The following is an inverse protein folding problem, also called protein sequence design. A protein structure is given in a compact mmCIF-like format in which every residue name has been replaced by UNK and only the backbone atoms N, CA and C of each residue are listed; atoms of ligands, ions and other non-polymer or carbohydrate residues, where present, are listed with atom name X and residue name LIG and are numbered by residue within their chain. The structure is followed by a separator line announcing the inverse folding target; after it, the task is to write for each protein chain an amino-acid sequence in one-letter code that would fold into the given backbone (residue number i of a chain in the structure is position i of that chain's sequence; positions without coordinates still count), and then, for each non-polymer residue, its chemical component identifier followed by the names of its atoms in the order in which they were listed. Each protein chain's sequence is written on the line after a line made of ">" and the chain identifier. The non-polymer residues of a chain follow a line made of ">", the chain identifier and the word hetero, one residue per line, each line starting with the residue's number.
data_IF_732691740133
#
_entry.id   IF_732691740133
#
_cell.length_a   1.000
_cell.length_b   1.000
_cell.length_c   1.000
_cell.angle_alpha   90.00
_cell.angle_beta   90.00
_cell.angle_gamma   90.00
#
_symmetry.space_group_name_H-M   'P 1'
#
loop_
_entity.id
_entity.type
_entity.pdbx_description
1 polymer ?
#
# COMPACT_ATOMS: atom_id res chain seq x y z
N UNK A 1 10.53 19.17 2.49
CA UNK A 1 12.11 18.84 2.26
C UNK A 1 11.80 17.90 1.03
N UNK A 2 11.42 18.05 -0.63
CA UNK A 2 11.16 17.19 -1.09
C UNK A 2 12.27 16.49 -1.65
N UNK A 3 13.00 15.31 -1.40
CA UNK A 3 14.08 14.66 -2.00
C UNK A 3 14.46 15.15 -3.44
N UNK A 4 15.43 14.74 -4.06
CA UNK A 4 15.88 14.42 -4.99
C UNK A 4 15.74 13.24 -6.24
N UNK A 5 14.01 12.78 -5.32
CA UNK A 5 13.82 11.53 -6.08
C UNK A 5 12.58 11.79 -7.15
N UNK A 6 13.23 10.87 -8.39
CA UNK A 6 11.98 11.13 -9.37
C UNK A 6 10.57 10.12 -9.19
N UNK A 7 9.52 11.14 -8.61
CA UNK A 7 8.47 10.42 -7.96
C UNK A 7 7.32 10.24 -9.74
N UNK A 8 7.46 8.77 -10.04
CA UNK A 8 6.50 8.61 -11.12
C UNK A 8 5.14 8.47 -10.70
N UNK A 9 4.82 8.06 -9.40
CA UNK A 9 3.30 8.49 -8.72
C UNK A 9 3.38 9.72 -8.96
N UNK A 10 4.17 10.76 -8.79
CA UNK A 10 3.72 12.23 -8.57
C UNK A 10 3.33 12.36 -9.78
N UNK A 11 4.01 11.78 -10.82
CA UNK A 11 3.74 11.98 -12.63
C UNK A 11 2.60 11.66 -13.07
N UNK A 12 2.24 10.40 -12.54
CA UNK A 12 0.60 9.93 -13.05
C UNK A 12 -0.49 10.38 -11.99
N UNK A 13 -0.28 11.10 -11.04
CA UNK A 13 -1.22 11.92 -10.77
C UNK A 13 -1.28 13.29 -11.46
N UNK A 14 -0.04 13.79 -11.81
CA UNK A 14 -0.46 14.77 -12.74
C UNK A 14 -0.72 14.86 -14.47
N UNK A 15 -0.96 13.84 -14.56
CA UNK A 15 -1.42 13.47 -15.66
C UNK A 15 -3.08 13.79 -15.84
N UNK A 16 -4.00 14.39 -16.73
CA UNK A 16 -5.46 14.65 -16.48
C UNK A 16 -5.83 13.77 -17.47
N UNK A 17 -4.97 12.97 -18.69
CA UNK A 17 -5.86 12.41 -19.43
C UNK A 17 -5.90 10.74 -19.20
N UNK A 18 -7.09 10.02 -19.17
CA UNK A 18 -6.98 9.24 -18.21
C UNK A 18 -6.52 7.43 -19.00
N UNK A 19 -6.58 7.73 -20.29
CA UNK A 19 -5.37 7.00 -21.04
C UNK A 19 -4.41 6.90 -20.76
N UNK A 20 -3.64 7.76 -21.35
CA UNK A 20 -2.00 8.10 -20.48
C UNK A 20 -1.58 7.82 -19.44
N UNK A 21 -2.65 7.89 -18.39
CA UNK A 21 -2.40 7.72 -17.14
C UNK A 21 -2.97 6.19 -16.50
N UNK A 22 -3.47 5.79 -17.50
CA UNK A 22 -3.44 4.08 -17.19
C UNK A 22 -2.48 3.87 -18.23
N UNK A 23 -1.63 4.08 -19.04
CA UNK A 23 -0.62 3.97 -20.14
C UNK A 23 0.66 3.67 -18.84
N UNK A 24 1.03 5.17 -18.18
CA UNK A 24 1.92 4.97 -17.34
C UNK A 24 2.06 4.25 -16.45
N UNK A 25 0.87 4.09 -15.58
CA UNK A 25 1.03 2.65 -14.58
C UNK A 25 1.68 1.56 -15.06
N UNK A 26 1.24 1.27 -16.35
CA UNK A 26 1.51 0.25 -16.84
C UNK A 26 2.89 0.36 -17.43
N UNK A 27 3.55 1.16 -17.69
CA UNK A 27 4.73 0.73 -18.62
C UNK A 27 5.95 1.39 -17.92
N UNK A 28 5.58 2.69 -16.93
CA UNK A 28 6.75 3.19 -16.26
C UNK A 28 6.62 2.95 -15.27
N UNK A 29 5.63 2.02 -14.02
CA UNK A 29 5.77 1.70 -12.62
C UNK A 29 6.64 0.43 -12.56
N UNK A 30 6.57 -0.43 -13.94
CA UNK A 30 7.27 -1.58 -14.01
C UNK A 30 9.00 -1.40 -14.13
N UNK A 31 9.65 -0.34 -14.25
CA UNK A 31 10.64 0.34 -14.34
C UNK A 31 11.64 1.21 -13.54
N UNK A 32 10.70 1.23 -12.40
CA UNK A 32 11.26 1.86 -11.42
C UNK A 32 12.43 1.02 -10.10
N UNK A 33 13.23 2.05 -9.41
CA UNK A 33 14.52 1.36 -8.77
C UNK A 33 13.96 1.07 -7.66
N UNK A 34 13.09 0.92 -7.16
CA UNK A 34 12.20 0.67 -5.89
C UNK A 34 10.50 1.43 -5.94
N UNK A 35 9.82 0.50 -5.35
CA UNK A 35 8.69 0.83 -4.45
C UNK A 35 8.75 1.22 -3.22
N UNK A 36 8.10 2.39 -2.90
CA UNK A 36 7.91 2.70 -1.39
C UNK A 36 6.39 2.74 -1.30
N UNK A 37 5.68 1.72 -0.25
CA UNK A 37 4.13 1.83 0.14
C UNK A 37 4.81 1.38 1.48
N UNK A 38 3.12 1.96 2.29
CA UNK A 38 2.80 1.66 3.68
C UNK A 38 2.52 -0.09 3.34
N UNK A 39 2.75 -0.55 4.61
CA UNK A 39 1.55 -2.01 5.04
C UNK A 39 0.54 -1.43 5.84
N UNK A 40 -0.53 -2.27 5.27
CA UNK A 40 -1.45 -2.30 6.48
C UNK A 40 -1.57 -3.28 7.52
N UNK A 41 -0.50 -4.19 7.60
CA UNK A 41 -0.56 -4.73 8.65
C UNK A 41 0.65 -5.68 8.43
N UNK A 42 1.75 -6.20 9.47
CA UNK A 42 2.63 -6.88 9.73
C UNK A 42 2.60 -7.83 10.42
N UNK A 43 2.84 -9.45 10.45
CA UNK A 43 2.42 -10.51 11.38
C UNK A 43 3.91 -10.84 12.15
N UNK A 44 3.64 -11.21 13.60
CA UNK A 44 5.02 -11.64 13.91
C UNK A 44 5.76 -12.72 13.27
N UNK A 45 5.18 -13.53 12.29
CA UNK A 45 6.27 -14.38 10.94
C UNK A 45 6.68 -13.78 10.20
N UNK A 46 6.43 -12.28 10.39
CA UNK A 46 7.04 -11.72 9.09
C UNK A 46 5.95 -11.40 7.36
N UNK A 47 4.75 -11.66 8.02
CA UNK A 47 4.04 -11.42 6.89
C UNK A 47 3.94 -10.18 6.79
N UNK A 48 3.65 -9.77 5.62
CA UNK A 48 3.50 -7.79 5.19
C UNK A 48 2.35 -8.44 4.46
N UNK A 49 1.11 -7.85 4.83
CA UNK A 49 -0.25 -7.74 4.64
C UNK A 49 -0.72 -6.29 4.18
N UNK A 50 -1.18 -5.93 2.92
CA UNK A 50 -1.29 -4.70 2.39
C UNK A 50 -2.88 -4.56 1.49
N UNK A 51 -3.87 -3.87 1.81
CA UNK A 51 -4.82 -3.26 1.31
C UNK A 51 -4.57 -1.65 1.37
N UNK A 52 -5.18 -1.15 -0.06
CA UNK A 52 -4.75 0.22 -0.52
C UNK A 52 -5.55 1.29 0.53
N UNK A 53 -4.85 2.40 0.59
CA UNK A 53 -5.13 3.40 1.52
C UNK A 53 -5.03 3.70 3.18
N UNK A 54 -4.69 2.45 3.31
CA UNK A 54 -4.40 1.87 5.07
C UNK A 54 -3.14 2.43 5.74
N UNK A 55 -3.46 2.84 6.87
CA UNK A 55 -2.07 3.30 7.68
C UNK A 55 -2.01 1.48 7.88
N UNK A 56 -0.45 1.46 8.84
CA UNK A 56 0.20 0.14 9.16
C UNK A 56 -0.25 -0.07 10.69
N UNK A 57 -0.14 -1.19 11.07
CA UNK A 57 -0.12 -1.89 11.81
C UNK A 57 0.43 -3.29 12.60
N UNK A 58 1.22 -3.72 13.51
CA UNK A 58 2.07 -4.65 13.39
C UNK A 58 0.73 -5.84 14.65
N UNK A 59 0.48 -7.04 14.17
CA UNK A 59 -0.67 -8.03 14.49
C UNK A 59 0.34 -9.53 14.66
N UNK A 60 -0.23 -10.01 15.58
CA UNK A 60 0.25 -11.41 16.06
C UNK A 60 0.51 -12.50 14.11
N UNK A 61 -0.88 -12.66 13.85
CA UNK A 61 -0.71 -13.62 12.24
C UNK A 61 -1.57 -12.96 11.49
N UNK A 62 -1.66 -13.46 10.60
CA UNK A 62 -2.68 -13.33 9.06
C UNK A 62 -4.04 -13.00 8.97
N UNK A 63 -4.67 -13.87 10.45
CA UNK A 63 -6.12 -13.70 10.52
C UNK A 63 -6.17 -12.69 11.59
N UNK A 64 -5.09 -12.17 12.19
CA UNK A 64 -5.29 -11.34 12.53
C UNK A 64 -5.04 -9.47 12.15
N UNK A 65 -3.79 -9.89 10.96
CA UNK A 65 -3.68 -9.25 9.75
C UNK A 65 -5.28 -8.78 9.03
N UNK A 66 -6.04 -10.20 8.62
CA UNK A 66 -7.20 -9.65 7.87
C UNK A 66 -7.84 -9.22 8.64
N UNK A 67 -8.53 -9.63 9.75
CA UNK A 67 -9.57 -8.68 10.86
C UNK A 67 -9.01 -7.28 11.21
N UNK A 68 -8.02 -7.09 11.08
CA UNK A 68 -7.51 -5.72 10.72
C UNK A 68 -7.52 -5.26 9.78
N UNK A 69 -7.64 -5.27 8.59
CA UNK A 69 -8.11 -5.18 7.28
C UNK A 69 -9.59 -4.51 6.96
N UNK A 70 -10.45 -5.83 7.67
CA UNK A 70 -11.62 -5.42 7.11
C UNK A 70 -12.60 -4.62 8.34
N UNK A 71 -12.06 -5.24 9.44
CA UNK A 71 -12.62 -4.10 11.00
C UNK A 71 -12.20 -2.83 10.87
N UNK A 72 -11.10 -2.40 10.37
CA UNK A 72 -10.57 -0.78 10.43
C UNK A 72 -10.19 -0.43 9.07
N UNK A 73 -9.56 -0.94 8.47
CA UNK A 73 -8.65 -0.30 7.33
C UNK A 73 -10.10 0.20 6.37
N UNK A 74 -10.70 -1.01 5.92
CA UNK A 74 -12.36 -0.93 4.80
C UNK A 74 -12.85 0.17 5.47
N UNK A 75 -13.02 0.30 6.66
CA UNK A 75 -13.98 1.03 7.10
C UNK A 75 -13.67 2.66 7.43
N UNK A 76 -12.23 2.80 7.47
CA UNK A 76 -11.60 4.10 7.12
C UNK A 76 -11.35 4.35 5.95
N UNK A 77 -11.64 3.85 4.92
CA UNK A 77 -11.50 3.92 3.39
C UNK A 77 -12.82 4.00 3.17
N UNK A 78 -14.08 3.11 3.29
CA UNK A 78 -15.26 3.58 3.00
C UNK A 78 -16.05 4.82 3.29
N UNK A 79 -15.51 5.46 5.45
CA UNK A 79 -15.63 6.88 5.04
C UNK A 79 -15.11 7.58 4.47
N UNK A 80 -13.91 7.49 4.06
CA UNK A 80 -12.82 8.25 3.18
C UNK A 80 -13.86 8.37 1.69
N UNK A 81 -13.94 7.43 0.86
CA UNK A 81 -14.56 7.13 -0.30
C UNK A 81 -16.14 8.21 -1.19
N UNK A 82 -17.03 7.83 0.65
CA UNK A 82 -17.74 8.62 0.96
C UNK A 82 -17.75 10.01 0.78
N UNK A 83 -16.98 10.54 2.12
CA UNK A 83 -16.46 12.32 1.90
C UNK A 83 -15.91 12.89 0.15
N UNK A 84 -14.86 12.02 0.02
CA UNK A 84 -13.95 12.67 -1.00
C UNK A 84 -14.79 12.19 -2.72
N UNK A 85 -15.43 10.97 -2.83
CA UNK A 85 -15.89 10.86 -4.23
C UNK A 85 -17.65 11.09 -3.96
N UNK A 86 -18.10 10.57 -3.10
CA UNK A 86 -19.84 10.29 -3.18
C UNK A 86 -20.01 9.08 -3.49
N UNK A 87 -19.10 7.94 -3.11
CA UNK A 87 -19.04 6.50 -3.30
C UNK A 87 -20.20 5.85 -2.52
N UNK A 88 -21.04 4.85 -2.76
CA UNK A 88 -21.70 4.23 -1.73
C UNK A 88 -20.96 3.59 -0.73
N UNK A 89 -20.08 2.87 -1.08
CA UNK A 89 -19.08 2.22 -0.12
C UNK A 89 -17.55 2.25 -0.78
N UNK A 90 -16.73 1.32 -0.18
CA UNK A 90 -15.59 0.76 -1.03
C UNK A 90 -15.29 -0.78 -1.20
N UNK A 91 -14.55 -1.59 -1.19
CA UNK A 91 -14.28 -2.52 -1.60
C UNK A 91 -12.88 -2.97 -1.29
N UNK A 92 -12.79 -4.29 -0.34
CA UNK A 92 -11.27 -5.08 -1.18
C UNK A 92 -11.03 -5.80 -1.89
N UNK A 93 -10.97 -5.19 -3.62
CA UNK A 93 -10.81 -5.58 -4.52
C UNK A 93 -9.26 -6.84 -4.70
N UNK A 94 -8.14 -6.72 -3.61
CA UNK A 94 -7.01 -6.83 -4.15
C UNK A 94 -6.77 -6.99 -2.55
N UNK A 95 -5.84 -8.24 -2.16
CA UNK A 95 -4.74 -8.80 -1.16
C UNK A 95 -4.00 -8.90 -1.49
N UNK A 96 -3.16 -8.65 -1.00
CA UNK A 96 -1.72 -9.39 -1.35
C UNK A 96 -0.90 -9.52 0.29
N UNK A 97 -0.54 -10.35 0.24
CA UNK A 97 0.47 -11.27 1.56
C UNK A 97 1.55 -11.33 1.02
N UNK A 98 3.11 -10.71 1.37
CA UNK A 98 4.28 -11.12 0.53
C UNK A 98 5.39 -12.02 2.07
N UNK A 99 5.33 -13.13 1.95
CA UNK A 99 5.75 -14.20 2.60
C UNK A 99 7.62 -14.28 2.29
N UNK A 100 7.66 -14.27 1.88
CA UNK A 100 9.50 -14.32 0.98
C UNK A 100 9.77 -13.30 -0.10
N UNK A 101 11.22 -12.81 0.11
CA UNK A 101 11.77 -12.48 -0.93
C UNK A 101 11.96 -13.30 -2.15
N UNK A 102 12.01 -13.08 -3.68
CA UNK A 102 12.26 -13.30 -4.99
C UNK A 102 13.90 -14.35 -4.60
N UNK A 103 13.56 -15.56 -4.83
CA UNK A 103 14.92 -16.19 -4.36
C UNK A 103 15.77 -15.77 -5.42
N UNK A 104 16.06 -14.98 -6.73
CA UNK A 104 16.46 -14.41 -7.63
C UNK A 104 17.21 -13.32 -7.72
N UNK A 105 16.75 -12.57 -7.24
CA UNK A 105 16.93 -11.28 -6.34
C UNK A 105 16.65 -10.75 -5.18
N UNK A 106 17.81 -11.19 -4.14
CA UNK A 106 17.91 -11.26 -2.82
C UNK A 106 17.75 -9.53 -2.44
N UNK A 107 17.31 -9.14 -1.25
CA UNK A 107 17.82 -8.14 -0.55
C UNK A 107 16.93 -6.92 -1.23
N UNK A 108 15.90 -7.49 -2.10
CA UNK A 108 15.08 -6.10 -2.60
C UNK A 108 13.90 -5.62 -1.99
N UNK A 109 13.65 -6.23 -0.41
CA UNK A 109 12.29 -6.07 0.14
C UNK A 109 13.26 -5.43 1.90
N UNK A 110 13.02 -4.24 1.83
CA UNK A 110 13.29 -3.36 3.15
C UNK A 110 12.34 -2.84 3.92
N UNK A 111 11.83 -3.32 4.99
CA UNK A 111 10.86 -3.16 5.75
C UNK A 111 11.72 -2.00 6.71
N UNK A 112 11.04 -0.81 6.78
CA UNK A 112 11.51 0.60 8.12
C UNK A 112 10.21 0.56 8.86
N UNK A 113 10.47 0.44 10.13
CA UNK A 113 9.42 0.52 11.40
C UNK A 113 9.68 1.64 11.32
N UNK A 114 8.73 2.64 11.46
CA UNK A 114 8.36 3.82 12.40
C UNK A 114 7.69 3.65 13.36
N UNK A 115 8.10 4.31 14.21
CA UNK A 115 7.39 4.88 15.67
C UNK A 115 6.78 6.01 16.04
N UNK A 116 5.55 6.07 15.93
CA UNK A 116 4.88 7.26 15.94
C UNK A 116 3.78 7.25 17.40
N UNK A 117 2.65 8.04 17.31
CA UNK A 117 1.73 8.01 18.93
C UNK A 117 1.02 7.39 18.27
N UNK A 118 0.61 5.99 17.54
CA UNK A 118 -0.09 4.82 17.41
C UNK A 118 0.72 3.59 17.46
N UNK A 119 1.92 3.39 17.67
CA UNK A 119 3.34 2.50 18.36
C UNK A 119 3.49 2.37 16.53
N UNK A 120 4.25 1.04 16.68
CA UNK A 120 4.86 0.77 15.55
C UNK A 120 3.79 0.15 14.53
#
# INVERSE_FOLDING_TARGET
>A
MFSEWNSVHALTLAEKDFTKQWELRHTIVSIVDCFLTSMSAIAEGGELAYADLSGFRIVMDEGEAQQCIDGFVLAVEDARARDAYGAAASDIAHYAVIRKANPYFLGRIQVVLMYDALGF
#
